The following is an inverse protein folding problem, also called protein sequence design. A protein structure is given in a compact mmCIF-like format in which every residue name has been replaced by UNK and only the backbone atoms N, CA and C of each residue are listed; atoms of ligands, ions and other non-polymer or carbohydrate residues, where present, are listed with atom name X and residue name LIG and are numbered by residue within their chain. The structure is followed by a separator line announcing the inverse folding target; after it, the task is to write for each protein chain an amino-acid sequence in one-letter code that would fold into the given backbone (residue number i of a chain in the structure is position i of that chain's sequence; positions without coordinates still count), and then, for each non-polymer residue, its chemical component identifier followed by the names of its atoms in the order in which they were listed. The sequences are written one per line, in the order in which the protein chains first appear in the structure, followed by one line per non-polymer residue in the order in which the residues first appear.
data_IF_210399813935
#
_entry.id   IF_210399813935
#
_cell.length_a   1.000
_cell.length_b   1.000
_cell.length_c   1.000
_cell.angle_alpha   90.00
_cell.angle_beta   90.00
_cell.angle_gamma   90.00
#
_symmetry.space_group_name_H-M   'P 1'
#
loop_
_entity.id
_entity.type
_entity.pdbx_description
1 polymer ?
#
# COMPACT_ATOMS: atom_id res chain seq x y z
N UNK A 1 -8.98 -36.24 -31.46
CA UNK A 1 -8.18 -35.91 -31.00
C UNK A 1 -7.64 -35.50 -29.68
N UNK A 2 -8.92 -34.53 -29.25
CA UNK A 2 -8.53 -33.30 -28.58
C UNK A 2 -8.71 -33.52 -26.72
N UNK A 3 -9.77 -34.74 -27.01
CA UNK A 3 -9.59 -35.64 -25.59
C UNK A 3 -8.84 -36.25 -24.87
N UNK A 4 -7.75 -36.43 -25.88
CA UNK A 4 -6.49 -36.99 -25.24
C UNK A 4 -5.47 -35.81 -24.94
N UNK A 5 -5.76 -34.73 -25.17
CA UNK A 5 -5.13 -33.25 -24.57
C UNK A 5 -4.96 -32.79 -22.94
N UNK A 6 -6.45 -32.91 -22.71
CA UNK A 6 -7.06 -32.64 -21.61
C UNK A 6 -6.30 -33.61 -20.14
N UNK A 7 -5.61 -34.70 -20.06
CA UNK A 7 -4.80 -35.10 -19.11
C UNK A 7 -3.49 -34.58 -19.34
N UNK A 8 -3.43 -34.42 -20.20
CA UNK A 8 -1.95 -33.13 -20.48
C UNK A 8 -1.91 -31.97 -19.93
N UNK A 9 -3.11 -31.22 -19.99
CA UNK A 9 -3.31 -29.87 -19.35
C UNK A 9 -3.71 -29.54 -18.44
N UNK A 10 -4.36 -30.74 -17.65
CA UNK A 10 -4.93 -30.65 -16.16
C UNK A 10 -3.95 -30.38 -15.31
N UNK A 11 -2.48 -30.84 -15.19
CA UNK A 11 -1.51 -30.49 -13.96
C UNK A 11 -1.11 -29.34 -14.62
N UNK A 12 -0.85 -28.49 -15.50
CA UNK A 12 -0.62 -27.34 -16.10
C UNK A 12 -1.70 -26.40 -15.41
N UNK A 13 -3.12 -26.08 -15.98
CA UNK A 13 -3.92 -25.80 -15.06
C UNK A 13 -4.15 -25.57 -12.96
N UNK A 14 -3.66 -27.08 -13.12
CA UNK A 14 -3.68 -26.90 -11.64
C UNK A 14 -2.33 -26.32 -10.59
N UNK A 15 -1.29 -26.16 -11.38
CA UNK A 15 -0.12 -25.48 -10.86
C UNK A 15 -0.49 -24.49 -11.35
N UNK A 16 -1.05 -23.77 -11.94
CA UNK A 16 -1.39 -21.75 -12.28
C UNK A 16 -2.19 -21.71 -11.46
N UNK A 17 -3.58 -22.42 -11.34
CA UNK A 17 -4.98 -22.03 -10.12
C UNK A 17 -3.72 -22.13 -8.75
N UNK A 18 -2.76 -22.60 -8.41
CA UNK A 18 -1.89 -22.87 -7.28
C UNK A 18 -0.91 -21.49 -6.94
N UNK A 19 -0.61 -21.33 -8.16
CA UNK A 19 0.55 -19.95 -8.18
C UNK A 19 -0.37 -18.55 -7.51
N UNK A 20 -1.20 -18.41 -8.55
CA UNK A 20 -2.43 -17.11 -8.31
C UNK A 20 -3.32 -17.24 -7.11
N UNK A 21 -3.63 -18.33 -6.54
CA UNK A 21 -4.15 -18.93 -5.12
C UNK A 21 -2.94 -18.29 -4.14
N UNK A 22 -1.44 -18.93 -4.22
CA UNK A 22 -0.06 -18.31 -3.40
C UNK A 22 -0.51 -16.88 -3.72
N UNK A 23 -0.32 -16.17 -4.70
CA UNK A 23 -0.13 -14.76 -4.99
C UNK A 23 -1.23 -13.83 -4.79
N UNK A 24 -2.04 -14.48 -4.80
CA UNK A 24 -3.22 -13.74 -4.01
C UNK A 24 -3.34 -13.62 -2.53
N UNK A 25 -3.24 -14.33 -1.87
CA UNK A 25 -3.08 -14.28 -0.67
C UNK A 25 -1.95 -14.01 0.07
N UNK A 26 -0.57 -13.97 -0.54
CA UNK A 26 0.48 -12.98 -0.36
C UNK A 26 0.28 -11.75 -0.49
N UNK A 27 -0.91 -11.34 -1.75
CA UNK A 27 -1.06 -10.18 -1.75
C UNK A 27 -1.79 -9.28 -0.56
N UNK A 28 -3.25 -9.87 -0.42
CA UNK A 28 -3.95 -9.71 0.24
C UNK A 28 -4.07 -9.78 2.14
N UNK A 29 -2.96 -10.66 2.67
CA UNK A 29 -2.32 -11.14 3.46
C UNK A 29 -1.21 -10.47 4.27
N UNK A 30 0.03 -10.00 3.65
CA UNK A 30 1.08 -9.22 3.72
C UNK A 30 0.90 -8.12 3.12
N UNK A 31 0.10 -7.71 2.73
CA UNK A 31 0.06 -6.45 2.13
C UNK A 31 -1.04 -5.73 3.30
N UNK A 32 -0.83 -6.13 4.66
CA UNK A 32 -1.02 -4.71 5.84
C UNK A 32 0.01 -3.98 5.34
N UNK A 33 -0.51 -3.19 5.30
CA UNK A 33 0.49 -1.88 4.86
C UNK A 33 0.98 -1.71 6.17
N UNK A 34 2.94 -1.74 5.85
CA UNK A 34 3.41 -1.68 6.90
C UNK A 34 3.62 -0.31 7.05
N UNK A 35 2.78 0.55 7.98
CA UNK A 35 2.92 1.79 8.01
C UNK A 35 4.21 2.20 8.75
N UNK A 36 5.70 1.81 7.92
CA UNK A 36 7.09 1.66 8.08
C UNK A 36 6.69 3.43 8.86
N UNK A 37 6.31 3.56 10.44
CA UNK A 37 6.39 4.58 10.59
C UNK A 37 7.41 5.36 10.37
N UNK A 38 7.39 6.65 9.34
CA UNK A 38 8.71 7.22 8.91
C UNK A 38 8.59 7.91 9.72
N UNK A 39 10.17 7.79 10.66
CA UNK A 39 10.61 8.83 11.36
C UNK A 39 11.42 10.23 10.95
N UNK A 40 10.39 10.64 9.46
CA UNK A 40 10.53 11.45 8.96
C UNK A 40 10.03 12.91 9.93
N UNK A 41 10.72 13.62 10.01
CA UNK A 41 9.92 15.03 10.63
C UNK A 41 9.81 16.10 9.73
N UNK A 42 8.64 16.91 9.24
CA UNK A 42 8.52 17.95 8.40
C UNK A 42 8.00 18.69 9.04
N UNK A 43 8.80 20.12 8.20
CA UNK A 43 8.12 21.45 8.95
C UNK A 43 7.03 22.12 8.29
N UNK A 44 6.33 22.73 9.20
CA UNK A 44 5.12 23.55 9.22
C UNK A 44 5.14 24.89 8.13
N UNK A 45 4.44 24.77 6.80
CA UNK A 45 4.38 25.56 6.02
C UNK A 45 4.29 27.09 6.90
N UNK A 46 3.00 27.20 7.79
CA UNK A 46 3.15 27.96 8.78
C UNK A 46 3.62 28.95 9.66
N UNK A 47 3.67 27.79 10.69
CA UNK A 47 4.74 28.16 11.90
C UNK A 47 6.57 27.69 11.68
N UNK A 48 6.81 26.91 10.65
CA UNK A 48 8.25 26.76 10.74
C UNK A 48 8.20 24.88 11.65
N UNK A 49 7.42 24.87 13.14
CA UNK A 49 7.33 23.97 13.62
C UNK A 49 7.71 22.01 13.13
N UNK A 50 8.40 21.57 13.47
CA UNK A 50 8.40 19.96 12.96
C UNK A 50 7.74 19.29 13.52
N UNK A 51 7.15 18.57 12.90
CA UNK A 51 6.03 17.08 13.23
C UNK A 51 6.20 15.73 12.44
N UNK A 52 5.89 15.32 13.07
CA UNK A 52 6.18 13.62 12.46
C UNK A 52 4.96 13.76 11.69
N UNK A 53 4.90 12.91 10.26
CA UNK A 53 4.74 12.78 9.13
C UNK A 53 3.16 12.09 9.16
N UNK A 54 3.08 11.51 9.86
CA UNK A 54 1.22 11.03 10.71
C UNK A 54 0.67 12.28 11.30
N UNK A 55 1.11 13.11 11.67
CA UNK A 55 0.30 14.01 12.21
C UNK A 55 -0.23 15.59 11.57
N UNK A 56 0.44 15.15 10.27
CA UNK A 56 0.54 16.25 9.26
C UNK A 56 -0.86 16.46 8.62
N UNK A 57 -1.78 17.72 8.73
CA UNK A 57 -2.51 18.04 7.76
C UNK A 57 -2.02 18.72 6.40
N UNK A 58 -2.35 18.04 5.29
CA UNK A 58 -2.45 18.69 3.55
C UNK A 58 -3.15 19.19 3.12
N UNK A 59 -3.26 21.11 2.83
CA UNK A 59 -4.38 21.58 2.17
C UNK A 59 -3.59 22.15 1.15
N UNK A 60 -3.84 22.49 0.08
CA UNK A 60 -3.87 22.80 -1.06
C UNK A 60 -2.00 22.89 -1.76
N UNK A 61 -1.72 21.63 -1.54
CA UNK A 61 -0.47 21.31 -1.31
C UNK A 61 0.49 21.46 -0.34
N UNK A 62 0.07 22.30 0.45
CA UNK A 62 1.31 22.53 1.80
C UNK A 62 0.77 21.86 3.18
N UNK A 63 2.01 21.25 4.17
CA UNK A 63 2.04 21.12 5.21
C UNK A 63 1.38 21.83 6.54
N UNK A 64 0.66 20.94 7.44
CA UNK A 64 0.67 22.37 8.65
C UNK A 64 0.59 21.03 9.75
N UNK A 65 1.09 22.04 10.93
CA UNK A 65 0.99 21.27 12.31
C UNK A 65 -0.50 20.67 12.70
N UNK A 66 -1.21 21.80 12.34
CA UNK A 66 -3.01 22.17 12.87
C UNK A 66 -3.84 22.95 11.87
N UNK A 67 -5.31 22.65 12.38
CA UNK A 67 -6.32 23.25 11.56
C UNK A 67 -6.06 24.55 12.03
N UNK A 68 -5.60 25.02 12.81
CA UNK A 68 -5.31 26.63 13.10
C UNK A 68 -4.20 27.10 12.05
N UNK A 69 -3.26 26.37 11.86
CA UNK A 69 -2.07 27.03 10.49
C UNK A 69 -2.65 26.52 9.29
N UNK A 70 -3.58 26.01 8.99
CA UNK A 70 -4.26 25.89 7.69
C UNK A 70 -5.01 26.37 7.24
N UNK A 71 -5.74 28.08 7.89
CA UNK A 71 -6.40 29.26 7.87
C UNK A 71 -5.56 30.45 8.78
N UNK A 72 -4.28 30.47 8.48
CA UNK A 72 -3.75 31.19 8.65
C UNK A 72 -2.96 32.06 7.49
#
# INVERSE_FOLDING_TARGET
MIVKLIPLLAPFLILILIRLAKSFILSNLFTKKTTQKSKEMISCDSCGTFVHEDLLISRFGKKYCSKECTNS
#
